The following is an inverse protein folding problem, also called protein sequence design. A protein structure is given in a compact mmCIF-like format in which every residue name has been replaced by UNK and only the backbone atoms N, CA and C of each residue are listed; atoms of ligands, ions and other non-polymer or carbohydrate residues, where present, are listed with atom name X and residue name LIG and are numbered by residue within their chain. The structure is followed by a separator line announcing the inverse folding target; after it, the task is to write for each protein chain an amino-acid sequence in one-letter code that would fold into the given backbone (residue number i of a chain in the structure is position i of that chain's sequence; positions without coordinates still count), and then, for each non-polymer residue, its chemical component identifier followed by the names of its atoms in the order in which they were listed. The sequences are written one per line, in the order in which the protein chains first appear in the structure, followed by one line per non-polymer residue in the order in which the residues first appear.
data_IF_506038828732
#
_entry.id   IF_506038828732
#
_cell.length_a   1.000
_cell.length_b   1.000
_cell.length_c   1.000
_cell.angle_alpha   90.00
_cell.angle_beta   90.00
_cell.angle_gamma   90.00
#
_symmetry.space_group_name_H-M   'P 1'
#
loop_
_entity.id
_entity.type
_entity.pdbx_description
1 polymer ?
#
# COMPACT_ATOMS: atom_id res chain seq x y z
N UNK A 1 3.03 -17.15 -3.82
CA UNK A 1 3.40 -16.60 -3.08
C UNK A 1 4.27 -17.55 -1.81
N UNK A 2 4.02 -18.43 -0.63
CA UNK A 2 4.43 -18.96 -0.02
C UNK A 2 6.00 -18.73 0.03
N UNK A 3 6.41 -19.70 -1.60
CA UNK A 3 7.40 -19.98 -1.66
C UNK A 3 8.50 -19.22 -1.81
N UNK A 4 8.48 -17.47 -1.58
CA UNK A 4 8.77 -16.57 -2.09
C UNK A 4 8.87 -16.39 -3.90
N UNK A 5 8.36 -16.91 -4.77
CA UNK A 5 8.41 -17.29 -6.22
C UNK A 5 7.29 -16.15 -6.93
N UNK A 6 6.55 -15.56 -6.58
CA UNK A 6 5.81 -13.94 -6.33
C UNK A 6 5.70 -12.82 -5.66
N UNK A 7 5.76 -12.16 -5.47
CA UNK A 7 5.85 -10.80 -4.70
C UNK A 7 4.60 -10.12 -4.42
N UNK A 8 4.58 -9.54 -2.79
CA UNK A 8 3.74 -9.20 -2.64
C UNK A 8 4.08 -7.21 -2.47
N UNK A 9 2.90 -6.73 -1.90
CA UNK A 9 3.60 -4.83 -1.52
C UNK A 9 4.47 -5.04 -0.82
N UNK A 10 5.37 -3.55 -1.21
CA UNK A 10 7.05 -3.65 -0.55
C UNK A 10 6.42 -2.90 0.75
N UNK A 11 5.48 -2.34 0.78
CA UNK A 11 4.96 -1.31 1.87
C UNK A 11 4.56 -2.47 3.56
N UNK A 12 4.10 -3.72 3.00
CA UNK A 12 4.23 -4.02 4.00
C UNK A 12 5.34 -5.24 4.82
N UNK A 13 6.54 -4.73 4.36
CA UNK A 13 7.66 -5.44 4.75
C UNK A 13 8.08 -4.18 5.74
N UNK A 14 7.22 -3.32 6.37
CA UNK A 14 7.35 -2.43 7.55
C UNK A 14 6.92 -2.32 8.98
N UNK A 15 7.69 -2.26 9.63
CA UNK A 15 6.48 -3.04 11.33
C UNK A 15 5.89 -1.85 11.48
N UNK A 16 4.67 -2.01 12.44
CA UNK A 16 4.09 -1.80 13.37
C UNK A 16 4.68 -1.23 14.53
N UNK A 17 5.37 -0.05 14.81
CA UNK A 17 5.71 -0.31 16.39
C UNK A 17 5.30 0.36 17.36
N UNK A 18 4.10 1.52 17.14
CA UNK A 18 3.06 2.14 17.86
C UNK A 18 1.66 2.43 17.40
N UNK A 19 0.87 2.81 17.69
CA UNK A 19 -0.89 3.41 17.59
C UNK A 19 -0.78 4.11 16.42
N UNK A 20 0.27 5.06 16.32
CA UNK A 20 0.09 6.01 15.02
C UNK A 20 0.14 5.42 13.71
N UNK A 21 0.92 4.49 13.67
CA UNK A 21 1.44 3.61 12.54
C UNK A 21 0.42 3.02 12.39
N UNK A 22 -0.65 2.38 12.66
CA UNK A 22 -1.67 1.80 12.40
C UNK A 22 -2.91 2.95 11.53
N UNK A 23 -2.99 4.27 12.01
CA UNK A 23 -3.89 5.24 11.72
C UNK A 23 -2.78 5.82 10.56
N UNK A 24 -1.74 5.86 10.71
CA UNK A 24 -0.83 6.12 9.05
C UNK A 24 -0.62 5.68 8.22
N UNK A 25 -1.27 3.77 8.28
CA UNK A 25 -1.11 3.29 7.23
C UNK A 25 -2.90 2.99 6.58
N UNK A 26 -3.47 3.18 7.68
CA UNK A 26 -4.86 3.35 7.07
C UNK A 26 -4.94 4.98 6.41
N UNK A 27 -4.31 5.80 6.78
CA UNK A 27 -4.64 7.38 5.75
C UNK A 27 -3.55 7.21 4.94
N UNK A 28 -2.19 7.53 5.12
CA UNK A 28 -1.37 7.07 3.95
C UNK A 28 -0.94 5.95 2.86
N UNK A 29 -0.75 4.81 3.53
CA UNK A 29 -0.86 3.67 3.05
C UNK A 29 -2.45 2.95 1.62
N UNK A 30 -3.22 3.54 2.84
CA UNK A 30 -4.36 2.85 2.29
C UNK A 30 -4.62 4.27 1.30
N UNK A 31 -4.24 5.23 1.54
CA UNK A 31 -4.61 6.53 0.26
C UNK A 31 -3.55 6.10 -1.21
N UNK A 32 -2.38 5.84 -1.31
CA UNK A 32 -1.61 5.47 -2.06
C UNK A 32 -2.05 3.65 -2.54
N UNK A 33 -2.69 2.90 -1.94
CA UNK A 33 -3.29 2.20 -2.51
C UNK A 33 -4.83 2.56 -3.13
N UNK A 34 -5.71 3.62 -2.88
CA UNK A 34 -6.80 4.27 -4.04
C UNK A 34 -6.64 4.54 -4.74
N UNK A 35 -5.25 5.62 -4.87
CA UNK A 35 -5.10 6.45 -6.30
C UNK A 35 -4.57 5.53 -7.28
N UNK A 36 -3.82 4.45 -6.95
CA UNK A 36 -3.26 3.43 -7.64
C UNK A 36 -4.61 2.11 -8.34
N UNK A 37 -5.50 2.06 -7.07
CA UNK A 37 -6.53 0.76 -7.86
C UNK A 37 -7.66 2.11 -8.17
N UNK A 38 -7.87 2.80 -8.07
CA UNK A 38 -9.01 3.50 -8.87
C UNK A 38 -9.06 3.93 -10.42
N UNK A 39 -7.30 4.05 -10.95
CA UNK A 39 -6.89 4.21 -11.76
C UNK A 39 -6.97 2.65 -12.61
N UNK A 40 -7.14 1.28 -11.64
CA UNK A 40 -7.48 0.16 -12.27
C UNK A 40 -8.69 -0.39 -12.61
N UNK A 41 -10.11 0.50 -12.15
CA UNK A 41 -11.29 0.56 -12.07
C UNK A 41 -11.77 0.84 -13.89
N UNK A 42 -10.41 1.03 -14.76
CA UNK A 42 -10.59 1.23 -16.14
C UNK A 42 -9.53 0.32 -17.26
N UNK A 43 -9.02 -0.58 -16.29
CA UNK A 43 -8.21 -1.84 -16.97
C UNK A 43 -9.05 -2.56 -18.04
N UNK A 44 -7.87 -2.82 -18.81
CA UNK A 44 -8.76 -3.46 -20.03
C UNK A 44 -9.82 -4.88 -20.28
N UNK A 45 -8.93 -5.71 -18.94
CA UNK A 45 -9.43 -7.16 -18.41
C UNK A 45 -10.77 -6.85 -17.08
N UNK A 46 -12.19 -6.88 -17.99
CA UNK A 46 -13.30 -6.79 -17.45
C UNK A 46 -13.36 -7.44 -15.52
N UNK A 47 -13.16 -8.81 -15.76
CA UNK A 47 -12.97 -9.10 -13.92
C UNK A 47 -12.38 -8.66 -13.00
N UNK A 48 -10.82 -8.12 -13.42
CA UNK A 48 -10.01 -7.20 -12.82
C UNK A 48 -10.95 -5.75 -12.53
N UNK A 49 -10.94 -5.56 -13.17
CA UNK A 49 -11.87 -3.40 -13.70
C UNK A 49 -12.98 -3.42 -12.60
N UNK A 50 -13.72 -4.74 -12.61
CA UNK A 50 -15.06 -4.61 -11.56
C UNK A 50 -14.73 -5.45 -10.65
N UNK A 51 -13.12 -5.85 -9.89
CA UNK A 51 -13.23 -6.36 -8.98
C UNK A 51 -12.77 -4.93 -7.90
N UNK A 52 -11.79 -4.18 -9.00
CA UNK A 52 -11.37 -2.70 -8.25
C UNK A 52 -12.51 -1.89 -8.06
N UNK A 53 -13.39 -1.88 -8.90
CA UNK A 53 -14.66 -1.17 -8.51
C UNK A 53 -15.24 -0.88 -7.06
N UNK A 54 -14.99 -2.63 -6.75
CA UNK A 54 -15.76 -3.39 -5.33
C UNK A 54 -14.99 -3.00 -4.07
N UNK A 55 -13.61 -2.71 -4.47
CA UNK A 55 -12.41 -3.22 -3.69
C UNK A 55 -12.57 -1.27 -3.13
N UNK A 56 -12.54 -0.55 -4.30
CA UNK A 56 -12.56 0.77 -4.15
C UNK A 56 -13.66 1.49 -3.30
N UNK A 57 -15.07 0.90 -3.25
CA UNK A 57 -15.63 1.70 -2.83
C UNK A 57 -15.74 1.15 -1.22
N UNK A 58 -15.67 -0.11 -0.60
CA UNK A 58 -14.69 -0.41 0.24
C UNK A 58 -13.99 0.42 0.87
N UNK A 59 -12.95 0.41 0.91
CA UNK A 59 -11.23 1.01 1.00
C UNK A 59 -11.44 2.40 1.53
N UNK A 60 -11.99 3.49 0.27
CA UNK A 60 -12.31 4.51 0.66
C UNK A 60 -12.91 5.34 2.45
N UNK A 61 -13.79 4.07 2.27
CA UNK A 61 -14.55 4.26 3.94
C UNK A 61 -13.29 3.95 4.91
N UNK A 62 -12.68 3.07 4.76
CA UNK A 62 -11.40 2.68 5.63
C UNK A 62 -10.71 3.93 5.98
N UNK A 63 -10.49 4.02 5.10
CA UNK A 63 -9.08 5.19 4.39
C UNK A 63 -9.45 6.20 5.21
N UNK A 64 -10.59 6.43 5.12
CA UNK A 64 -11.17 8.01 5.94
C UNK A 64 -11.13 7.62 7.35
N UNK A 65 -11.55 7.07 7.66
CA UNK A 65 -11.57 6.27 9.51
C UNK A 65 -9.69 6.14 9.71
N UNK A 66 -8.96 5.94 8.17
CA UNK A 66 -7.42 6.02 9.07
C UNK A 66 -7.08 7.66 9.78
N UNK A 67 -7.08 8.34 8.55
CA UNK A 67 -7.45 10.04 8.61
C UNK A 67 -7.84 10.75 9.83
N UNK A 68 -8.82 10.01 10.52
CA UNK A 68 -9.68 10.80 11.85
C UNK A 68 -9.12 10.30 12.68
N UNK A 69 -8.42 8.92 12.63
CA UNK A 69 -7.85 8.32 13.59
C UNK A 69 -6.88 9.39 13.99
N UNK A 70 -5.56 9.46 12.81
CA UNK A 70 -4.21 10.61 13.02
C UNK A 70 -4.70 11.79 12.98
N UNK A 71 -5.87 11.98 12.97
CA UNK A 71 -6.19 14.12 13.02
C UNK A 71 -6.68 13.37 14.74
N UNK A 72 -7.00 12.79 15.55
CA UNK A 72 -7.34 13.12 17.13
C UNK A 72 -5.85 13.29 17.79
N UNK A 73 -5.00 12.41 16.59
CA UNK A 73 -3.62 12.76 17.68
C UNK A 73 -3.08 14.08 17.00
N UNK A 74 -3.02 14.71 16.45
CA UNK A 74 -2.87 15.58 15.83
C UNK A 74 -3.01 17.11 16.51
N UNK A 75 -4.48 16.56 16.84
CA UNK A 75 -5.51 17.36 18.08
C UNK A 75 -5.16 17.55 19.41
N UNK A 76 -3.86 16.28 19.79
CA UNK A 76 -4.14 16.01 21.40
C UNK A 76 -3.09 16.12 21.74
N UNK A 77 -2.38 15.70 22.69
CA UNK A 77 -0.93 15.99 23.64
C UNK A 77 0.25 15.96 22.63
N UNK A 78 0.67 16.93 23.20
CA UNK A 78 2.38 16.55 22.22
C UNK A 78 2.99 15.47 22.45
N UNK A 79 2.76 14.47 22.87
CA UNK A 79 3.09 13.01 23.13
C UNK A 79 2.73 12.09 21.88
N UNK A 80 1.20 12.73 21.31
CA UNK A 80 0.38 12.47 20.67
C UNK A 80 0.62 12.68 19.18
N UNK A 81 0.84 13.60 19.20
CA UNK A 81 1.71 14.54 17.67
C UNK A 81 3.28 14.03 17.39
N UNK A 82 4.04 14.18 18.61
CA UNK A 82 5.14 13.42 17.60
C UNK A 82 5.13 12.12 17.61
N UNK A 83 4.08 11.45 18.27
CA UNK A 83 4.35 9.68 17.81
C UNK A 83 3.41 9.71 16.59
N UNK A 84 2.52 10.71 16.27
CA UNK A 84 1.95 11.02 14.77
C UNK A 84 3.13 11.35 13.92
N UNK A 85 3.97 12.16 14.37
CA UNK A 85 5.34 12.82 13.28
C UNK A 85 6.11 11.58 13.19
N UNK A 86 6.41 10.69 13.94
CA UNK A 86 7.30 9.81 13.95
C UNK A 86 6.95 8.50 12.93
N UNK A 87 5.79 8.40 13.00
CA UNK A 87 5.14 7.03 12.19
C UNK A 87 5.55 8.06 10.72
N UNK A 88 5.10 8.83 10.46
CA UNK A 88 4.83 9.64 9.19
C UNK A 88 6.19 9.72 8.69
N UNK A 89 7.43 9.95 9.61
CA UNK A 89 8.53 9.92 9.11
C UNK A 89 9.31 8.71 8.35
N UNK A 90 8.59 7.33 9.17
CA UNK A 90 9.06 5.88 8.64
C UNK A 90 8.09 5.60 7.67
N UNK A 91 6.97 6.25 7.45
CA UNK A 91 5.96 5.67 6.37
C UNK A 91 6.32 6.37 4.98
N UNK A 92 6.34 7.48 4.88
CA UNK A 92 6.62 8.66 3.80
C UNK A 92 7.12 8.13 2.58
N UNK A 93 8.36 7.55 2.65
CA UNK A 93 8.98 7.73 1.96
C UNK A 93 8.35 6.07 1.09
N UNK A 94 8.26 5.36 2.16
CA UNK A 94 8.08 4.02 1.88
C UNK A 94 7.14 3.36 1.42
N UNK A 95 5.51 4.50 0.80
CA UNK A 95 4.41 4.94 0.82
C UNK A 95 4.33 5.13 -0.78
N UNK A 96 5.76 6.22 -1.12
CA UNK A 96 5.72 6.58 -2.48
C UNK A 96 6.37 5.12 -3.28
N UNK A 97 7.06 4.55 -2.45
CA UNK A 97 7.54 3.05 -2.90
C UNK A 97 6.28 2.21 -4.03
N UNK A 98 5.03 2.39 -2.97
CA UNK A 98 3.98 1.79 -3.43
C UNK A 98 3.70 1.44 -5.17
N UNK A 99 3.96 2.62 -5.63
CA UNK A 99 3.52 2.96 -7.17
C UNK A 99 4.68 2.46 -7.85
N UNK A 100 5.59 1.59 -7.51
CA UNK A 100 6.98 1.15 -8.16
C UNK A 100 8.13 1.70 -8.47
N UNK A 101 8.98 1.25 -9.26
CA UNK A 101 10.17 2.01 -9.82
C UNK A 101 9.74 2.75 -10.45
N UNK A 102 10.79 4.33 -10.41
CA UNK A 102 10.99 4.79 -11.67
C UNK A 102 10.30 4.55 -13.16
N UNK A 103 9.64 5.36 -14.23
CA UNK A 103 8.75 5.08 -15.37
C UNK A 103 9.91 4.05 -16.07
N UNK A 104 11.48 5.09 -16.13
CA UNK A 104 12.42 5.03 -17.04
C UNK A 104 12.97 3.07 -16.59
N UNK A 105 13.26 2.91 -15.34
CA UNK A 105 12.61 1.48 -14.52
C UNK A 105 11.77 0.41 -14.36
N UNK A 106 10.77 0.69 -15.19
CA UNK A 106 9.68 -0.58 -15.59
C UNK A 106 9.76 -1.17 -16.32
N UNK A 107 10.19 -2.55 -16.43
CA UNK A 107 10.20 -3.76 -17.67
C UNK A 107 9.24 -3.97 -18.04
N UNK A 108 7.73 -3.82 -17.37
CA UNK A 108 6.15 -3.85 -17.72
C UNK A 108 5.42 -2.66 -17.99
N UNK A 109 6.05 -1.35 -17.95
CA UNK A 109 5.06 -0.34 -18.41
C UNK A 109 4.61 -0.31 -19.64
N UNK A 110 5.50 -0.41 -20.37
CA UNK A 110 5.67 -0.28 -22.39
C UNK A 110 4.44 -1.19 -22.38
N UNK A 111 4.13 -2.64 -22.08
CA UNK A 111 3.37 -3.89 -22.13
C UNK A 111 2.12 -3.70 -21.92
N UNK A 112 2.03 -3.22 -20.65
CA UNK A 112 0.66 -2.94 -20.00
C UNK A 112 0.11 -1.32 -20.40
N UNK A 113 0.80 -0.66 -20.87
CA UNK A 113 0.35 0.27 -21.14
C UNK A 113 -0.56 0.14 -22.38
N UNK A 114 0.33 -0.31 -23.08
CA UNK A 114 -0.20 -0.71 -24.61
C UNK A 114 -1.51 -1.53 -24.69
N UNK A 115 -1.36 -2.66 -23.37
CA UNK A 115 -2.73 -3.41 -23.37
C UNK A 115 -3.68 -2.75 -22.37
N UNK A 116 -3.23 -1.05 -21.64
CA UNK A 116 -4.50 -0.55 -21.50
C UNK A 116 -4.92 -1.44 -19.82
N UNK A 117 -3.32 -2.47 -19.73
CA UNK A 117 -4.00 -3.15 -18.18
C UNK A 117 -3.42 -2.09 -17.00
N UNK A 118 -2.66 -1.09 -17.43
CA UNK A 118 -1.79 0.29 -16.47
C UNK A 118 -2.33 1.21 -17.38
N UNK A 119 -3.08 2.20 -16.56
CA UNK A 119 -3.66 3.19 -17.23
C UNK A 119 -3.18 4.64 -17.22
N UNK A 120 -2.19 5.15 -15.89
CA UNK A 120 -1.48 6.03 -15.63
C UNK A 120 0.25 5.34 -15.31
N UNK A 121 1.42 6.21 -15.96
CA UNK A 121 2.12 6.00 -15.09
C UNK A 121 2.76 5.62 -13.87
N UNK A 122 3.88 5.04 -13.91
CA UNK A 122 4.26 4.96 -11.97
C UNK A 122 4.27 6.56 -11.70
N UNK A 123 4.81 7.17 -12.29
CA UNK A 123 5.25 8.13 -11.51
C UNK A 123 3.80 9.23 -11.82
N UNK A 124 3.12 9.05 -12.96
CA UNK A 124 1.90 9.75 -12.86
C UNK A 124 1.50 10.04 -11.63
N UNK A 125 0.86 8.69 -11.29
CA UNK A 125 0.27 8.21 -9.79
C UNK A 125 0.86 8.61 -8.59
N UNK A 126 2.53 8.26 -8.84
CA UNK A 126 2.89 8.93 -7.47
C UNK A 126 2.77 10.32 -7.66
N UNK A 127 3.01 11.07 -8.24
CA UNK A 127 3.46 13.07 -8.22
C UNK A 127 1.63 13.28 -7.61
N UNK A 128 0.50 12.45 -8.38
CA UNK A 128 -1.16 12.85 -8.01
C UNK A 128 -1.51 12.25 -6.73
N UNK A 129 -0.78 11.41 -6.08
CA UNK A 129 -0.58 10.62 -4.38
C UNK A 129 -0.13 12.12 -3.91
N UNK A 130 1.27 12.74 -3.99
CA UNK A 130 1.58 13.67 -3.51
C UNK A 130 1.19 14.96 -3.44
N UNK A 131 0.46 15.43 -4.79
CA UNK A 131 -0.16 16.59 -4.87
C UNK A 131 -1.45 16.55 -3.77
N UNK A 132 -2.34 15.70 -3.85
CA UNK A 132 -3.23 15.67 -3.14
C UNK A 132 -3.11 15.16 -1.42
N UNK A 133 -2.18 14.42 -0.99
CA UNK A 133 -1.37 14.21 -0.04
C UNK A 133 -0.63 15.77 0.73
N UNK A 134 -0.21 16.12 0.57
CA UNK A 134 0.56 17.61 1.29
C UNK A 134 -0.54 18.09 1.42
N UNK A 135 -1.27 18.81 0.88
CA UNK A 135 -2.49 19.79 2.03
C UNK A 135 -2.61 18.84 2.96
N UNK A 136 -3.39 17.49 3.09
CA UNK A 136 -3.14 16.57 4.12
C UNK A 136 -2.79 16.73 5.15
N UNK A 137 -1.26 16.77 5.10
CA UNK A 137 -0.08 16.48 6.23
C UNK A 137 -0.54 18.22 7.17
N UNK A 138 -0.60 19.51 5.88
CA UNK A 138 -0.54 20.70 6.49
C UNK A 138 -1.89 20.78 7.23
N UNK A 139 -3.16 20.23 7.05
CA UNK A 139 -4.02 20.19 7.80
C UNK A 139 -4.14 19.75 8.91
N UNK A 140 -3.27 18.84 9.40
CA UNK A 140 -2.52 17.75 10.35
C UNK A 140 -2.00 18.60 11.40
N UNK A 141 -0.83 19.51 10.80
CA UNK A 141 -0.04 20.24 11.30
C UNK A 141 1.23 19.34 11.30
N UNK A 142 1.52 18.66 10.39
CA UNK A 142 2.86 17.43 10.13
C UNK A 142 3.28 18.32 9.18
N UNK A 143 4.29 17.25 8.68
CA UNK A 143 5.58 17.44 8.10
C UNK A 143 5.83 16.01 6.74
N UNK A 144 6.41 16.24 6.28
CA UNK A 144 6.77 14.88 5.71
C UNK A 144 8.37 15.30 5.67
N UNK A 145 9.19 14.11 5.70
CA UNK A 145 10.68 13.73 5.79
C UNK A 145 11.44 13.62 4.36
N UNK A 146 10.90 14.93 3.55
CA UNK A 146 11.90 15.39 2.71
C UNK A 146 12.13 16.99 2.60
N UNK A 147 13.10 17.18 2.62
CA UNK A 147 13.81 18.54 2.48
C UNK A 147 13.46 19.67 1.37
N UNK A 148 13.59 18.23 0.15
CA UNK A 148 13.39 18.69 -1.19
C UNK A 148 11.70 19.19 -1.41
N UNK A 149 10.97 18.89 -0.77
CA UNK A 149 9.17 18.90 -1.12
C UNK A 149 9.17 20.61 -0.70
N UNK A 150 8.85 20.95 -2.16
CA UNK A 150 8.29 22.29 -2.10
C UNK A 150 7.17 22.62 -3.63
N UNK A 151 5.80 23.64 -3.27
CA UNK A 151 5.08 23.89 -4.37
C UNK A 151 6.15 24.32 -5.52
N UNK A 152 6.31 23.85 -6.54
CA UNK A 152 6.48 24.50 -7.93
C UNK A 152 5.19 25.00 -8.69
N UNK A 153 5.10 26.39 -8.35
CA UNK A 153 4.21 27.06 -8.97
C UNK A 153 4.09 27.23 -10.93
N UNK A 154 5.14 26.69 -11.93
CA UNK A 154 5.99 26.90 -13.25
C UNK A 154 4.70 25.38 -13.79
N UNK A 155 5.11 23.85 -12.84
CA UNK A 155 4.69 23.26 -13.03
C UNK A 155 2.85 22.65 -11.89
N UNK A 156 2.65 23.68 -11.33
CA UNK A 156 1.13 23.50 -10.40
C UNK A 156 1.38 22.03 -9.45
N UNK A 157 2.41 21.47 -9.81
CA UNK A 157 2.94 20.54 -8.58
C UNK A 157 3.73 20.81 -7.62
N UNK A 158 3.19 19.19 -6.52
CA UNK A 158 4.50 19.67 -5.74
C UNK A 158 6.15 18.72 -6.05
N UNK A 159 7.05 19.60 -6.07
CA UNK A 159 8.34 18.54 -6.14
C UNK A 159 9.01 18.15 -5.13
N UNK A 160 9.00 17.05 -5.07
CA UNK A 160 9.40 15.94 -3.87
C UNK A 160 11.19 15.25 -4.41
N UNK A 161 11.73 14.84 -3.32
CA UNK A 161 12.81 14.20 -3.34
C UNK A 161 13.57 12.97 -4.11
N UNK A 162 14.64 12.79 -4.09
CA UNK A 162 14.92 11.14 -4.90
C UNK A 162 14.37 10.30 -3.67
N UNK A 163 13.64 9.04 -4.50
CA UNK A 163 13.19 7.71 -3.53
C UNK A 163 14.59 6.92 -3.24
N UNK A 164 15.02 6.19 -2.07
CA UNK A 164 15.69 5.30 -1.99
C UNK A 164 15.47 4.34 -3.23
N UNK A 165 16.12 4.22 -4.22
CA UNK A 165 15.49 3.00 -5.00
C UNK A 165 16.54 1.57 -4.70
N UNK A 166 17.50 1.59 -4.04
CA UNK A 166 18.43 0.80 -3.16
C UNK A 166 17.39 -0.03 -2.25
N UNK A 167 17.02 0.55 -1.01
CA UNK A 167 15.97 0.13 -0.76
C UNK A 167 15.01 -0.83 -0.88
N UNK A 168 13.92 -0.05 -2.13
CA UNK A 168 13.23 -1.05 -2.82
C UNK A 168 13.68 -1.90 -3.05
N UNK A 169 14.74 -1.95 -4.28
CA UNK A 169 15.36 -3.35 -4.57
C UNK A 169 15.53 -4.05 -3.70
N UNK A 170 16.20 -3.90 -2.46
CA UNK A 170 16.22 -5.46 -0.93
C UNK A 170 14.85 -5.57 -0.83
N UNK A 171 14.12 -4.53 -0.53
CA UNK A 171 12.73 -5.20 0.16
C UNK A 171 12.19 -5.85 -0.77
N UNK A 172 12.02 -5.53 -2.12
CA UNK A 172 11.30 -6.55 -2.85
C UNK A 172 11.88 -7.66 -3.16
N UNK A 173 13.18 -8.14 -3.08
CA UNK A 173 14.14 -8.99 -2.92
C UNK A 173 14.03 -9.81 -1.74
N UNK A 174 13.47 -9.64 -0.88
CA UNK A 174 13.23 -10.36 0.61
C UNK A 174 14.29 -10.15 1.68
N UNK A 175 14.63 -8.70 1.18
CA UNK A 175 15.52 -8.28 2.30
C UNK A 175 15.53 -6.85 2.81
N UNK A 176 14.22 -6.52 3.20
CA UNK A 176 14.02 -5.23 3.98
C UNK A 176 13.35 -5.99 5.35
N UNK A 177 12.85 -5.35 6.46
CA UNK A 177 12.57 -5.36 7.83
C UNK A 177 11.76 -6.61 8.27
N UNK A 178 10.43 -6.54 7.67
CA UNK A 178 9.90 -7.62 7.59
C UNK A 178 9.49 -9.02 7.08
N UNK A 179 10.46 -8.77 5.83
CA UNK A 179 10.04 -9.92 5.15
C UNK A 179 10.09 -11.66 4.85
N UNK A 180 10.88 -11.61 6.17
CA UNK A 180 11.24 -12.96 7.07
C UNK A 180 9.84 -13.22 7.74
N UNK A 181 9.35 -12.61 8.25
CA UNK A 181 8.42 -12.86 9.72
C UNK A 181 7.16 -12.82 8.76
N UNK A 182 6.78 -12.10 7.67
CA UNK A 182 5.63 -12.28 6.74
C UNK A 182 5.44 -13.49 6.46
N UNK A 183 6.11 -13.74 5.90
CA UNK A 183 6.38 -14.98 4.60
C UNK A 183 6.34 -16.39 6.46
N UNK A 184 6.92 -16.40 7.41
CA UNK A 184 6.91 -17.16 8.23
C UNK A 184 5.45 -17.13 8.96
N UNK A 185 5.31 -16.29 9.23
CA UNK A 185 3.65 -16.41 9.36
C UNK A 185 2.99 -16.94 8.69
N UNK A 186 2.82 -16.68 7.12
CA UNK A 186 1.69 -17.28 6.82
C UNK A 186 2.19 -18.27 6.18
N UNK A 187 3.45 -18.91 6.43
CA UNK A 187 3.53 -20.64 6.23
C UNK A 187 3.24 -21.16 7.15
N UNK A 188 3.94 -20.99 8.32
CA UNK A 188 3.13 -21.40 9.90
C UNK A 188 1.69 -21.61 9.84
N UNK A 189 0.72 -20.59 8.81
CA UNK A 189 -0.86 -20.60 8.87
C UNK A 189 -0.95 -21.65 7.93
N UNK A 190 -0.52 -21.70 6.85
CA UNK A 190 -0.97 -22.30 6.16
C UNK A 190 -0.48 -24.26 6.29
N UNK A 191 0.34 -24.32 7.44
CA UNK A 191 1.00 -26.02 7.53
C UNK A 191 0.09 -26.41 8.72
N UNK A 192 0.14 -25.48 9.45
CA UNK A 192 -0.73 -25.39 11.03
C UNK A 192 -1.90 -25.73 10.93
N UNK A 193 -2.67 -25.14 9.87
CA UNK A 193 -4.18 -25.22 9.01
C UNK A 193 -4.55 -26.41 8.11
N UNK A 194 -3.36 -27.02 8.01
CA UNK A 194 -4.16 -28.39 7.07
C UNK A 194 -4.74 -29.22 7.43
N UNK A 195 -5.15 -29.83 8.82
CA UNK A 195 -6.00 -30.62 9.77
C UNK A 195 -7.54 -30.19 9.09
N UNK A 196 -7.36 -28.74 9.24
CA UNK A 196 -8.67 -28.05 8.89
C UNK A 196 -9.21 -28.41 7.73
N UNK A 197 -8.35 -28.09 6.80
CA UNK A 197 -8.67 -27.93 5.28
C UNK A 197 -8.93 -29.51 4.99
N UNK A 198 -8.58 -30.49 4.95
CA UNK A 198 -8.23 -31.93 5.05
C UNK A 198 -9.61 -32.06 5.34
N UNK A 199 -10.05 -32.09 6.82
CA UNK A 199 -11.43 -32.28 7.42
C UNK A 199 -12.58 -31.55 6.76
N UNK A 200 -12.15 -30.57 6.55
CA UNK A 200 -13.24 -29.48 5.13
C UNK A 200 -13.55 -30.53 4.34
N UNK A 201 -12.83 -31.16 3.65
CA UNK A 201 -12.40 -31.85 2.68
C UNK A 201 -13.21 -33.19 2.47
N UNK A 202 -12.62 -33.60 3.49
CA UNK A 202 -13.35 -35.11 4.02
C UNK A 202 -14.85 -35.02 4.30
N UNK A 203 -15.40 -33.72 5.33
CA UNK A 203 -16.80 -33.59 5.67
C UNK A 203 -17.64 -33.43 4.39
N UNK A 204 -17.23 -32.70 3.07
CA UNK A 204 -17.83 -32.64 1.97
C UNK A 204 -17.89 -33.67 1.73
N UNK A 205 -17.00 -33.99 1.12
CA UNK A 205 -17.16 -35.52 0.69
C UNK A 205 -18.45 -36.72 0.86
N UNK A 206 -18.30 -36.80 2.12
CA UNK A 206 -19.24 -37.48 3.09
C UNK A 206 -20.51 -36.88 2.68
N UNK A 207 -21.16 -35.30 2.69
CA UNK A 207 -22.04 -35.07 2.10
C UNK A 207 -22.44 -35.21 0.86
N UNK A 208 -21.94 -35.14 -0.21
CA UNK A 208 -22.02 -35.35 -1.43
C UNK A 208 -22.70 -36.77 -1.98
N UNK A 209 -21.70 -37.51 -1.10
CA UNK A 209 -22.00 -38.94 -1.17
C UNK A 209 -23.32 -39.52 -0.71
N UNK A 210 -23.85 -39.07 0.31
CA UNK A 210 -25.12 -39.94 0.73
C UNK A 210 -26.30 -38.64 0.21
N UNK A 211 -26.21 -38.08 -0.71
CA UNK A 211 -26.82 -37.46 -1.27
C UNK A 211 -27.67 -37.88 -2.74
N UNK A 212 -26.35 -38.48 -3.06
CA UNK A 212 -26.69 -38.92 -4.37
C UNK A 212 -26.97 -40.62 -4.00
#
# INVERSE_FOLDING_TARGET
MLDGKMKYSSIFNYPTLNWADIGVIGWLVDGAAIVNQVALCRASYGPYARAMVKICKEESFHQRQGYEAVMAMAKGSEQQKAMLQDAINRFWWPVLMMFGPSDTDSPHSAQSMAWKIKRHSNDELRQKFVDNTVPQLEALGMSAPDADLAWDEASGHYRFGEIDWSELHEVIKGRGQCNHERLQAKRRAWDEGAWVREGALAHAAKNTSTAA
#
